data_IF_605189623982
#
_entry.id   IF_605189623982
#
_cell.length_a   1.000
_cell.length_b   1.000
_cell.length_c   1.000
_cell.angle_alpha   90.00
_cell.angle_beta   90.00
_cell.angle_gamma   90.00
#
_symmetry.space_group_name_H-M   'P 1'
#
loop_
_entity.id
_entity.type
_entity.pdbx_description
1 polymer ?
#
# COMPACT_ATOMS: atom_id res chain seq x y z
N UNK A 1 4.95 44.55 -52.23
CA UNK A 1 5.55 43.10 -52.46
C UNK A 1 6.36 43.27 -50.52
N UNK A 2 6.80 44.49 -49.90
CA UNK A 2 7.60 44.02 -49.13
C UNK A 2 6.39 43.94 -47.36
N UNK A 3 4.95 43.84 -47.75
CA UNK A 3 4.32 44.01 -46.84
C UNK A 3 3.72 42.56 -46.35
N UNK A 4 3.92 41.82 -47.31
CA UNK A 4 3.70 39.90 -47.57
C UNK A 4 4.53 38.90 -46.87
N UNK A 5 5.88 40.09 -47.05
CA UNK A 5 7.46 38.86 -45.98
C UNK A 5 6.80 38.86 -44.78
N UNK A 6 6.39 40.07 -44.30
CA UNK A 6 6.24 39.78 -42.29
C UNK A 6 5.07 38.85 -42.09
N UNK A 7 3.94 38.53 -43.04
CA UNK A 7 2.86 37.93 -41.92
C UNK A 7 2.91 36.31 -42.65
N UNK A 8 4.23 35.73 -43.02
CA UNK A 8 4.79 34.46 -43.33
C UNK A 8 5.16 33.91 -42.38
N UNK A 9 6.30 35.06 -41.31
CA UNK A 9 7.07 34.33 -40.07
C UNK A 9 5.67 34.36 -38.85
N UNK A 10 4.80 35.22 -39.14
CA UNK A 10 3.72 35.46 -38.04
C UNK A 10 2.79 34.15 -37.81
N UNK A 11 2.42 33.62 -39.33
CA UNK A 11 1.59 32.35 -39.30
C UNK A 11 2.22 31.11 -38.58
N UNK A 12 3.82 31.04 -39.23
CA UNK A 12 4.19 30.17 -38.28
C UNK A 12 4.86 30.13 -37.02
N UNK A 13 4.68 31.20 -36.59
CA UNK A 13 4.60 31.25 -34.92
C UNK A 13 3.43 30.89 -34.23
N UNK A 14 2.30 30.76 -34.74
CA UNK A 14 0.91 30.48 -34.11
C UNK A 14 1.02 29.04 -34.52
N UNK A 15 1.36 27.91 -34.92
CA UNK A 15 1.33 26.56 -35.06
C UNK A 15 2.14 25.50 -33.98
N UNK A 16 2.68 26.57 -33.42
CA UNK A 16 3.50 26.05 -31.90
C UNK A 16 2.95 25.80 -30.63
N UNK A 17 1.92 26.18 -30.46
CA UNK A 17 0.81 26.72 -29.66
C UNK A 17 0.18 25.21 -29.09
N UNK A 18 0.60 23.91 -29.61
CA UNK A 18 -0.64 22.85 -28.48
C UNK A 18 0.23 22.28 -28.17
N UNK A 19 0.93 22.51 -27.25
CA UNK A 19 1.87 21.59 -26.57
C UNK A 19 0.78 21.15 -24.99
N UNK A 20 0.01 20.75 -25.05
CA UNK A 20 -1.17 19.24 -24.54
C UNK A 20 -0.27 18.96 -23.67
N UNK A 21 -0.22 19.21 -22.19
CA UNK A 21 0.58 18.62 -21.16
C UNK A 21 -0.45 17.43 -21.18
N UNK A 22 1.15 16.49 -21.85
CA UNK A 22 0.09 14.67 -21.65
C UNK A 22 0.71 14.75 -20.32
N UNK A 23 -0.11 14.13 -19.49
CA UNK A 23 0.07 13.10 -18.04
C UNK A 23 0.06 11.63 -17.97
N UNK A 24 0.19 10.91 -17.45
CA UNK A 24 0.49 9.64 -16.85
C UNK A 24 -0.62 9.43 -15.87
N UNK A 25 -1.05 8.49 -15.70
CA UNK A 25 -1.94 7.50 -14.41
C UNK A 25 -1.50 6.20 -14.18
N UNK A 26 -1.40 6.00 -12.97
CA UNK A 26 -1.52 4.67 -12.31
C UNK A 26 -2.08 4.35 -10.88
N UNK A 27 -2.83 3.01 -10.95
CA UNK A 27 -2.79 2.68 -9.87
C UNK A 27 -1.28 2.16 -9.03
N UNK A 28 -1.08 3.00 -7.82
CA UNK A 28 0.15 3.15 -7.20
C UNK A 28 -0.13 1.41 -6.10
N UNK A 29 -1.18 1.50 -5.45
CA UNK A 29 -1.29 0.41 -4.94
C UNK A 29 -1.32 -1.11 -5.37
N UNK A 30 -1.71 -0.94 -6.64
CA UNK A 30 -2.41 -2.64 -7.42
C UNK A 30 -0.10 -2.67 -7.80
N UNK A 31 0.46 -1.81 -8.48
CA UNK A 31 1.72 -2.23 -9.01
C UNK A 31 2.50 -2.77 -7.78
N UNK A 32 2.36 -1.72 -6.46
CA UNK A 32 2.99 -2.03 -5.25
C UNK A 32 3.01 -3.70 -4.80
N UNK A 33 1.56 -3.79 -4.74
CA UNK A 33 1.37 -4.94 -4.42
C UNK A 33 1.69 -6.51 -4.95
N UNK A 34 1.99 -6.47 -6.48
CA UNK A 34 2.35 -7.34 -7.42
C UNK A 34 4.21 -7.03 -7.39
N UNK A 35 5.00 -6.77 -6.63
CA UNK A 35 5.91 -6.48 -6.48
C UNK A 35 6.55 -7.75 -5.58
N UNK A 36 7.73 -8.32 -5.77
CA UNK A 36 8.28 -9.72 -4.94
C UNK A 36 8.51 -8.82 -3.62
N UNK A 37 9.01 -7.89 -3.41
CA UNK A 37 9.23 -7.12 -2.22
C UNK A 37 8.32 -6.76 -1.69
N UNK A 38 7.69 -6.61 -1.85
CA UNK A 38 6.01 -6.20 -0.96
C UNK A 38 5.66 -7.71 -0.88
N UNK A 39 5.44 -8.30 -1.79
CA UNK A 39 5.16 -9.94 -1.25
C UNK A 39 6.15 -10.26 0.06
N UNK A 40 7.68 -10.57 -0.05
CA UNK A 40 8.38 -10.48 1.08
C UNK A 40 7.89 -9.60 2.44
N UNK A 41 7.93 -8.43 2.36
CA UNK A 41 7.65 -7.50 3.91
C UNK A 41 6.80 -8.07 4.00
N UNK A 42 5.37 -8.62 3.46
CA UNK A 42 3.97 -8.75 3.79
C UNK A 42 3.82 -10.26 4.28
N UNK A 43 4.44 -11.20 4.42
CA UNK A 43 5.12 -12.52 4.94
C UNK A 43 5.77 -12.07 6.13
N UNK A 44 7.34 -11.58 6.38
CA UNK A 44 7.47 -11.24 7.66
C UNK A 44 7.10 -9.90 8.16
N UNK A 45 6.19 -9.29 7.89
CA UNK A 45 5.19 -8.83 9.04
C UNK A 45 3.95 -9.40 9.45
N UNK A 46 3.84 -10.03 8.14
CA UNK A 46 2.68 -11.59 9.05
C UNK A 46 3.40 -12.38 10.20
N UNK A 47 4.69 -12.71 10.06
CA UNK A 47 5.44 -13.53 11.28
C UNK A 47 6.15 -12.80 12.30
N UNK A 48 6.46 -11.64 11.44
CA UNK A 48 6.49 -11.12 13.23
C UNK A 48 5.14 -10.59 14.36
N UNK A 49 3.87 -10.44 13.39
CA UNK A 49 3.08 -10.26 14.22
C UNK A 49 2.29 -11.46 14.81
N UNK A 50 2.62 -12.57 14.58
CA UNK A 50 2.56 -13.89 15.15
C UNK A 50 3.37 -14.26 15.86
N UNK A 51 4.22 -13.71 15.94
CA UNK A 51 5.38 -13.66 17.25
C UNK A 51 4.84 -12.86 18.47
N UNK A 52 4.38 -11.59 18.55
CA UNK A 52 4.10 -10.82 19.38
C UNK A 52 2.86 -11.41 19.71
N UNK A 53 1.73 -11.92 19.66
CA UNK A 53 0.79 -11.95 19.64
C UNK A 53 0.96 -13.55 20.52
N UNK A 54 1.81 -14.20 20.00
CA UNK A 54 2.35 -15.70 20.73
C UNK A 54 2.50 -15.03 22.36
N UNK A 55 3.43 -14.18 22.30
CA UNK A 55 4.35 -13.76 23.53
C UNK A 55 3.28 -13.33 24.23
N UNK A 56 1.91 -12.23 23.95
CA UNK A 56 1.35 -11.72 24.52
C UNK A 56 0.50 -12.76 25.15
N UNK A 57 -0.28 -13.72 24.37
CA UNK A 57 -0.92 -14.79 24.48
C UNK A 57 -0.21 -15.56 26.29
N UNK A 58 0.86 -15.96 25.83
CA UNK A 58 1.58 -16.30 27.10
C UNK A 58 1.93 -15.06 28.46
N UNK A 59 2.06 -14.25 28.40
CA UNK A 59 1.65 -13.81 29.65
C UNK A 59 0.57 -13.25 30.06
N UNK A 60 -0.66 -13.70 29.34
CA UNK A 60 -2.32 -13.91 29.79
C UNK A 60 -2.63 -15.46 30.37
N UNK A 61 -2.12 -16.41 29.84
CA UNK A 61 -1.72 -17.76 30.36
C UNK A 61 -1.00 -17.59 31.83
N UNK A 62 -0.16 -16.65 31.94
CA UNK A 62 0.90 -16.86 32.72
C UNK A 62 -0.26 -15.85 34.13
N UNK A 63 -0.72 -14.90 33.94
CA UNK A 63 -1.83 -14.29 34.96
C UNK A 63 -2.81 -15.41 35.47
N UNK A 64 -3.80 -15.75 34.09
CA UNK A 64 -4.80 -16.76 34.02
C UNK A 64 -4.25 -17.69 35.33
N UNK A 65 -3.21 -18.62 35.19
CA UNK A 65 -2.65 -19.29 36.48
C UNK A 65 -2.66 -18.95 37.57
N UNK A 66 -1.97 -17.28 37.61
CA UNK A 66 -1.63 -17.43 39.46
C UNK A 66 -2.70 -16.84 39.84
N UNK A 67 -3.68 -16.19 38.81
CA UNK A 67 -5.05 -15.77 38.93
C UNK A 67 -6.07 -16.72 40.14
N UNK A 68 -5.80 -17.91 39.63
CA UNK A 68 -6.75 -19.26 39.89
C UNK A 68 -5.68 -19.70 41.03
N UNK A 69 -4.54 -20.06 41.00
CA UNK A 69 -4.13 -20.33 42.28
C UNK A 69 -4.19 -19.42 43.16
N UNK A 70 -4.01 -18.07 43.10
CA UNK A 70 -4.32 -17.13 44.09
C UNK A 70 -6.03 -17.28 45.08
N UNK A 71 -7.32 -17.98 43.93
CA UNK A 71 -8.30 -17.65 43.65
C UNK A 71 -8.80 -19.35 45.26
N UNK A 72 -7.37 -19.89 44.72
CA UNK A 72 -7.78 -21.21 45.46
C UNK A 72 -7.31 -21.20 46.96
N UNK A 73 -6.20 -20.88 47.15
CA UNK A 73 -5.15 -20.33 48.18
C UNK A 73 -5.66 -19.44 49.34
N UNK A 74 -6.89 -18.18 48.53
CA UNK A 74 -6.87 -16.85 49.33
C UNK A 74 -7.30 -17.24 50.71
N UNK A 75 -8.26 -17.58 51.09
CA UNK A 75 -8.87 -18.10 52.05
C UNK A 75 -7.35 -18.61 53.52
N UNK A 76 -6.52 -19.06 52.85
CA UNK A 76 -5.21 -19.67 53.93
C UNK A 76 -4.24 -18.92 53.70
N UNK A 77 -4.24 -17.83 53.26
CA UNK A 77 -2.96 -16.95 52.92
C UNK A 77 -2.83 -16.31 54.33
N UNK A 78 -1.34 -16.02 54.84
CA UNK A 78 -0.87 -14.82 55.89
C UNK A 78 -1.31 -13.97 54.87
N UNK A 79 -1.86 -12.85 55.24
CA UNK A 79 -1.52 -11.20 55.32
C UNK A 79 -0.58 -10.92 54.84
N UNK A 80 0.31 -10.90 54.95
CA UNK A 80 1.85 -10.64 53.54
C UNK A 80 2.19 -11.57 52.87
N UNK A 81 1.67 -12.87 52.73
CA UNK A 81 1.30 -13.44 51.34
C UNK A 81 0.24 -13.03 50.64
N UNK A 82 -0.93 -12.80 50.69
CA UNK A 82 -2.14 -11.66 50.18
C UNK A 82 -1.61 -10.62 49.35
N UNK A 83 -0.66 -10.07 50.36
CA UNK A 83 -0.75 -8.74 49.78
C UNK A 83 0.38 -8.90 48.57
N UNK A 84 0.81 -9.81 48.45
CA UNK A 84 2.27 -10.37 47.42
C UNK A 84 1.85 -10.50 46.63
N UNK A 85 0.88 -11.79 46.44
CA UNK A 85 0.06 -12.15 45.51
C UNK A 85 -0.58 -11.26 44.79
N UNK A 86 -1.39 -10.32 45.16
CA UNK A 86 -1.82 -9.59 45.06
C UNK A 86 -0.87 -8.44 43.85
N UNK A 87 -0.34 -8.00 44.48
CA UNK A 87 0.57 -7.26 43.94
C UNK A 87 1.22 -7.57 42.40
N UNK A 88 2.02 -9.00 42.48
CA UNK A 88 2.32 -10.00 41.09
C UNK A 88 0.84 -10.18 40.04
N UNK A 89 -0.07 -10.19 40.65
CA UNK A 89 -1.10 -9.81 39.84
C UNK A 89 -1.55 -8.65 39.02
N UNK A 90 -1.15 -7.55 39.87
CA UNK A 90 -1.47 -6.68 39.16
C UNK A 90 0.05 -5.90 38.41
N UNK A 91 1.13 -6.26 38.73
CA UNK A 91 2.36 -6.19 38.02
C UNK A 91 1.98 -7.17 36.72
N UNK A 92 1.54 -8.30 36.67
CA UNK A 92 1.47 -8.95 35.55
C UNK A 92 0.29 -8.24 34.71
N UNK A 93 -0.82 -8.26 35.14
CA UNK A 93 -2.20 -7.10 34.42
C UNK A 93 -0.96 -6.05 33.69
N UNK A 94 -0.77 -4.60 34.77
CA UNK A 94 0.06 -3.72 33.90
C UNK A 94 0.92 -4.37 32.96
N UNK A 95 2.23 -5.22 32.96
CA UNK A 95 2.95 -5.67 31.85
C UNK A 95 2.42 -6.00 30.78
N UNK A 96 1.12 -6.85 30.83
CA UNK A 96 0.32 -7.52 30.08
C UNK A 96 -0.18 -5.86 29.09
N UNK A 97 -0.48 -5.29 29.66
CA UNK A 97 -1.11 -3.43 28.92
C UNK A 97 0.15 -3.10 28.21
N UNK A 98 1.15 -3.01 28.99
CA UNK A 98 1.96 -2.38 28.11
C UNK A 98 2.74 -2.75 27.08
N UNK A 99 2.53 -4.62 27.36
CA UNK A 99 3.57 -5.29 26.32
C UNK A 99 2.72 -5.01 24.65
N UNK A 100 1.42 -5.27 25.08
CA UNK A 100 0.33 -4.48 23.54
C UNK A 100 0.64 -3.65 23.01
N UNK A 101 0.43 -2.44 23.71
CA UNK A 101 0.58 -0.96 23.91
C UNK A 101 2.32 -0.74 22.85
N UNK A 102 3.43 -1.60 23.67
CA UNK A 102 4.52 -1.29 22.92
C UNK A 102 4.65 -2.38 21.67
N UNK A 103 4.30 -3.66 21.45
CA UNK A 103 4.28 -4.37 20.54
C UNK A 103 3.43 -3.72 19.26
N UNK A 104 2.29 -2.92 19.42
CA UNK A 104 1.36 -2.02 18.29
C UNK A 104 2.24 -1.46 17.87
N UNK A 105 3.04 -0.31 18.39
CA UNK A 105 3.85 0.55 18.05
C UNK A 105 5.10 -0.01 17.28
N UNK A 106 5.35 -1.28 17.83
CA UNK A 106 6.57 -1.59 16.97
C UNK A 106 6.44 -2.37 15.62
N UNK A 107 5.29 -3.04 15.81
CA UNK A 107 4.17 -3.55 14.75
C UNK A 107 4.28 -2.59 13.41
N UNK A 108 3.72 -1.48 13.74
CA UNK A 108 3.67 -0.13 12.52
C UNK A 108 4.51 0.74 12.42
N UNK A 109 6.08 -0.02 13.29
CA UNK A 109 6.97 1.08 12.63
C UNK A 109 7.92 -0.01 11.79
N UNK A 110 7.96 -1.33 12.37
CA UNK A 110 8.19 -2.36 10.93
C UNK A 110 7.62 -2.62 9.91
N UNK A 111 6.02 -2.64 10.09
CA UNK A 111 5.79 -2.79 8.83
C UNK A 111 5.40 -1.24 7.76
N UNK A 112 6.18 0.17 8.06
CA UNK A 112 6.70 1.07 7.68
C UNK A 112 8.17 0.68 7.14
N UNK A 113 8.54 0.41 7.77
CA UNK A 113 10.34 0.31 7.26
C UNK A 113 10.36 -1.00 6.24
N UNK A 114 9.90 -2.36 6.33
CA UNK A 114 9.52 -3.41 5.77
C UNK A 114 8.94 -2.94 4.32
N UNK A 115 8.13 -1.91 4.69
CA UNK A 115 7.39 -1.62 2.89
C UNK A 115 8.67 -0.54 2.40
N UNK A 116 9.58 0.02 2.90
CA UNK A 116 10.22 0.92 2.34
C UNK A 116 11.03 0.72 1.36
N UNK A 117 11.77 -0.41 1.03
CA UNK A 117 11.91 -0.48 -0.27
C UNK A 117 11.19 -0.88 -1.28
N UNK A 118 10.25 -1.64 -1.34
CA UNK A 118 9.01 -1.85 -2.48
C UNK A 118 9.19 -0.49 -2.73
N UNK A 119 8.75 0.15 -1.64
CA UNK A 119 7.88 1.74 -2.32
C UNK A 119 9.54 2.70 -2.92
N UNK A 120 10.47 2.99 -2.59
CA UNK A 120 11.21 3.15 -2.88
C UNK A 120 11.79 2.84 -4.84
N UNK A 121 11.76 1.54 -4.53
CA UNK A 121 11.64 1.00 -5.99
C UNK A 121 10.70 1.44 -6.89
N UNK A 122 9.63 1.20 -6.41
CA UNK A 122 8.53 1.89 -7.39
C UNK A 122 8.23 3.06 -7.84
N UNK A 123 8.72 3.91 -6.49
CA UNK A 123 8.93 5.61 -6.46
C UNK A 123 10.19 6.33 -7.90
N UNK A 124 11.02 5.35 -7.93
CA UNK A 124 12.22 5.39 -8.93
C UNK A 124 11.77 4.87 -10.22
N UNK A 125 11.08 3.98 -10.22
CA UNK A 125 10.58 3.66 -11.91
C UNK A 125 9.26 4.17 -12.16
N UNK A 126 8.71 5.37 -11.42
CA UNK A 126 7.82 6.15 -11.58
C UNK A 126 8.77 7.18 -12.48
N UNK A 127 9.78 7.96 -11.27
CA UNK A 127 10.22 9.09 -12.17
C UNK A 127 10.78 9.16 -13.49
N UNK A 128 11.57 7.49 -13.41
CA UNK A 128 12.34 7.13 -14.73
C UNK A 128 11.34 7.34 -15.91
N UNK A 129 10.51 6.95 -15.62
CA UNK A 129 9.10 6.41 -16.66
C UNK A 129 8.46 8.09 -16.97
N UNK A 130 8.42 8.65 -15.91
CA UNK A 130 7.61 10.41 -16.13
C UNK A 130 9.02 11.12 -16.78
N UNK A 131 10.34 11.15 -16.66
CA UNK A 131 11.15 11.84 -17.62
C UNK A 131 10.97 11.28 -18.64
N UNK A 132 11.52 9.98 -19.17
CA UNK A 132 11.30 8.97 -20.26
C UNK A 132 10.24 9.18 -21.22
N UNK A 133 9.09 9.97 -20.71
CA UNK A 133 7.76 10.33 -21.62
C UNK A 133 7.53 11.57 -21.59
N UNK A 134 8.47 12.40 -20.93
CA UNK A 134 8.09 13.30 -20.79
C UNK A 134 6.74 14.26 -20.21
N UNK A 135 6.14 13.49 -19.05
CA UNK A 135 5.30 13.82 -18.36
C UNK A 135 5.45 15.31 -17.26
N UNK A 136 4.61 15.73 -16.92
CA UNK A 136 4.63 16.97 -16.29
C UNK A 136 4.22 16.08 -15.00
N UNK A 137 3.63 15.22 -14.56
CA UNK A 137 3.13 14.51 -13.29
C UNK A 137 2.48 13.05 -13.73
N UNK A 138 3.03 12.44 -12.62
CA UNK A 138 1.85 10.61 -13.14
C UNK A 138 0.93 10.47 -11.98
N UNK A 139 -0.39 10.59 -11.97
CA UNK A 139 -1.31 10.97 -10.89
C UNK A 139 -1.80 9.28 -10.52
N UNK A 140 -1.63 9.17 -9.49
CA UNK A 140 -2.52 8.27 -8.95
C UNK A 140 -3.74 8.04 -8.40
N UNK A 141 -4.53 7.01 -8.66
CA UNK A 141 -5.63 6.64 -9.20
C UNK A 141 -6.66 5.97 -8.01
N UNK A 142 -5.43 5.27 -7.06
CA UNK A 142 -6.06 4.73 -5.62
C UNK A 142 -7.65 5.63 -5.01
N UNK A 143 -7.83 4.76 -4.62
CA UNK A 143 -9.14 5.06 -3.37
C UNK A 143 -10.14 6.11 -4.17
N UNK A 144 -10.31 5.82 -5.78
CA UNK A 144 -11.16 6.92 -6.00
C UNK A 144 -10.66 8.53 -5.95
N UNK A 145 -9.46 9.12 -6.09
CA UNK A 145 -8.56 10.15 -5.85
C UNK A 145 -9.04 10.62 -7.39
N UNK A 146 -8.71 10.31 -8.40
CA UNK A 146 -9.17 11.27 -9.87
C UNK A 146 -10.41 10.08 -10.54
N UNK A 147 -11.73 10.48 -10.10
CA UNK A 147 -12.89 9.67 -10.72
C UNK A 147 -13.32 9.71 -12.50
N UNK A 148 -12.20 10.99 -12.67
CA UNK A 148 -11.98 10.91 -14.14
C UNK A 148 -11.28 10.76 -14.94
N UNK A 149 -10.51 10.45 -16.09
CA UNK A 149 -9.16 10.64 -17.02
C UNK A 149 -9.71 10.71 -18.23
N UNK A 150 -9.57 11.94 -18.89
CA UNK A 150 -9.72 11.91 -20.48
C UNK A 150 -8.67 11.23 -21.10
N UNK A 151 -8.93 10.62 -21.94
CA UNK A 151 -8.01 9.36 -22.41
C UNK A 151 -7.50 9.71 -23.44
N UNK A 152 -7.77 11.10 -23.65
CA UNK A 152 -7.03 11.92 -25.38
C UNK A 152 -5.72 12.39 -24.38
N UNK A 153 -5.52 12.84 -22.74
CA UNK A 153 -4.82 13.44 -22.57
C UNK A 153 -3.94 12.70 -21.53
N UNK A 154 -4.86 11.97 -20.76
CA UNK A 154 -4.08 10.80 -19.85
C UNK A 154 -3.78 9.84 -20.22
N UNK A 155 -2.29 9.12 -20.01
CA UNK A 155 -1.84 7.98 -20.78
C UNK A 155 -1.82 7.14 -18.90
N UNK A 156 -2.25 5.65 -19.04
CA UNK A 156 -1.96 4.60 -18.16
C UNK A 156 -0.92 3.89 -18.71
N UNK A 157 0.34 4.34 -17.09
CA UNK A 157 1.32 3.67 -17.24
C UNK A 157 1.93 2.51 -16.95
N UNK A 158 0.77 2.13 -16.22
CA UNK A 158 0.76 0.54 -15.23
C UNK A 158 1.59 -0.57 -15.80
N UNK A 159 1.42 -0.57 -17.45
CA UNK A 159 2.58 -1.79 -17.86
C UNK A 159 3.80 -1.49 -17.58
N UNK A 160 3.89 0.11 -18.19
CA UNK A 160 4.94 0.50 -18.97
C UNK A 160 6.12 0.44 -17.34
N UNK A 161 5.24 0.88 -16.49
CA UNK A 161 6.12 0.41 -14.78
C UNK A 161 6.21 -0.73 -14.53
N UNK A 162 5.03 -1.58 -14.80
CA UNK A 162 5.29 -2.86 -14.81
C UNK A 162 6.50 -3.70 -15.22
N UNK A 163 7.02 -3.00 -17.05
CA UNK A 163 8.16 -3.69 -17.83
C UNK A 163 9.40 -2.76 -17.07
N UNK A 164 9.16 -1.67 -16.48
CA UNK A 164 10.23 -1.12 -15.71
C UNK A 164 10.87 -1.60 -14.65
N UNK A 165 10.13 -2.35 -13.77
CA UNK A 165 10.23 -3.14 -12.36
C UNK A 165 10.71 -4.51 -12.75
N UNK A 166 10.50 -5.31 -13.81
CA UNK A 166 10.65 -6.23 -14.42
C UNK A 166 9.82 -7.42 -13.53
N UNK A 167 8.50 -6.86 -13.67
CA UNK A 167 6.90 -7.80 -13.30
C UNK A 167 6.91 -7.88 -14.96
N UNK A 168 5.76 -9.39 -14.43
CA UNK A 168 4.60 -9.48 -15.72
C UNK A 168 4.13 -8.60 -16.16
N UNK A 169 3.77 -8.35 -16.88
CA UNK A 169 3.12 -7.06 -17.95
C UNK A 169 1.82 -8.21 -18.10
N UNK A 170 0.43 -8.27 -17.72
CA UNK A 170 -0.53 -8.85 -17.55
C UNK A 170 -0.51 -9.04 -19.39
N UNK A 171 -0.41 -9.98 -19.93
CA UNK A 171 -0.98 -10.58 -21.01
C UNK A 171 -2.01 -10.28 -21.39
N UNK A 172 -2.13 -9.82 -23.11
CA UNK A 172 -3.84 -8.99 -23.16
C UNK A 172 -4.87 -10.24 -23.37
N UNK A 173 -5.07 -10.55 -22.15
CA UNK A 173 -6.29 -11.59 -22.78
C UNK A 173 -7.44 -11.59 -22.42
N UNK A 174 -7.86 -10.46 -22.24
CA UNK A 174 -9.45 -9.88 -21.87
C UNK A 174 -9.85 -8.50 -22.92
N UNK A 175 -9.45 -8.52 -24.04
CA UNK A 175 -10.33 -7.96 -24.57
C UNK A 175 -10.61 -8.45 -26.24
N UNK A 176 -11.24 -9.97 -26.19
CA UNK A 176 -12.25 -9.97 -27.64
C UNK A 176 -13.17 -11.16 -26.98
N UNK A 177 -13.61 -10.49 -26.60
CA UNK A 177 -15.81 -10.97 -26.70
C UNK A 177 -15.85 -10.38 -27.61
N UNK A 178 -16.60 -10.77 -28.92
CA UNK A 178 -16.92 -10.52 -29.66
C UNK A 178 -18.35 -10.64 -29.32
N UNK A 179 -18.94 -9.11 -29.68
CA UNK A 179 -20.62 -8.66 -29.14
C UNK A 179 -21.00 -9.30 -30.37
N UNK A 180 -21.92 -10.28 -29.87
CA UNK A 180 -23.04 -11.40 -31.37
C UNK A 180 -23.92 -10.25 -31.06
N UNK A 181 -23.85 -10.01 -32.42
CA UNK A 181 -25.49 -9.37 -32.53
C UNK A 181 -26.32 -10.80 -32.93
N UNK A 182 -27.44 -10.41 -31.82
CA UNK A 182 -28.64 -10.96 -31.98
C UNK A 182 -29.61 -10.58 -33.12
N UNK A 183 -29.35 -11.27 -34.09
CA UNK A 183 -30.05 -10.66 -35.36
C UNK A 183 -31.57 -11.34 -34.81
N UNK A 184 -32.11 -10.40 -34.54
CA UNK A 184 -33.73 -10.31 -34.22
C UNK A 184 -34.36 -10.86 -35.77
N UNK A 185 -34.81 -12.47 -35.79
CA UNK A 185 -36.18 -13.30 -36.54
C UNK A 185 -37.83 -12.89 -35.61
N UNK A 186 -37.95 -11.77 -36.93
CA UNK A 186 -39.37 -11.68 -36.26
C UNK A 186 -40.03 -12.77 -36.96
N UNK A 187 -41.21 -13.27 -36.78
CA UNK A 187 -42.57 -14.07 -37.11
C UNK A 187 -43.53 -14.15 -35.92
#
# INVERSE_FOLDING_TARGET
MKRLVFILPLLLFCAASSAQIQFGYISYEQVLKEMPEYAQATQDLAALKAKYEAEAQKGEEEFQQKFVDFLQGQKDFPQAIMQKRQAELQALMDNGVAFRMKSQELIAQAEKDMMQEAQKRLNRALLEVGVELGYGYILNTDNNNCPYINPVVGVDVTNIVRKKLGLATATETETASPIQAQEGTGN
#
